data_IF_122738561043
#
_entry.id   IF_122738561043
#
_cell.length_a   1.000
_cell.length_b   1.000
_cell.length_c   1.000
_cell.angle_alpha   90.00
_cell.angle_beta   90.00
_cell.angle_gamma   90.00
#
_symmetry.space_group_name_H-M   'P 1'
#
loop_
_entity.id
_entity.type
_entity.pdbx_description
1 polymer ?
#
# COMPACT_ATOMS: atom_id res chain seq x y z
N UNK A 1 5.82 2.69 -6.53
CA UNK A 1 5.38 1.85 -7.00
C UNK A 1 4.41 2.11 -8.05
N UNK A 2 5.40 1.61 -9.45
CA UNK A 2 5.09 2.25 -10.72
C UNK A 2 3.32 2.56 -11.42
N UNK A 3 2.99 3.54 -12.01
CA UNK A 3 2.28 3.52 -12.76
C UNK A 3 2.24 2.84 -14.11
N UNK A 4 3.30 2.50 -14.10
CA UNK A 4 3.75 1.72 -15.54
C UNK A 4 3.21 0.02 -15.32
N UNK A 5 3.22 -0.50 -14.12
CA UNK A 5 3.16 -2.05 -13.61
C UNK A 5 1.59 -1.82 -13.73
N UNK A 6 0.89 -1.55 -14.20
CA UNK A 6 -0.49 -1.25 -13.81
C UNK A 6 -1.03 -3.00 -12.13
N UNK A 7 -0.46 -2.36 -11.44
CA UNK A 7 -0.45 -3.07 -10.19
C UNK A 7 -1.22 -2.36 -9.09
N UNK A 8 -2.34 -2.90 -8.22
CA UNK A 8 -2.96 -2.52 -7.61
C UNK A 8 -2.74 -3.01 -6.37
N UNK A 9 -2.21 -2.35 -5.23
CA UNK A 9 -2.03 -3.03 -3.58
C UNK A 9 -2.76 -2.67 -2.36
N UNK A 10 -3.13 -3.22 -1.43
CA UNK A 10 -3.33 -2.33 0.18
C UNK A 10 -2.51 -2.32 0.96
N UNK A 11 -1.61 -1.12 1.37
CA UNK A 11 -1.00 -1.47 2.21
C UNK A 11 -1.15 -0.04 3.23
N UNK A 12 -0.86 -0.47 4.40
CA UNK A 12 -0.60 1.08 5.36
C UNK A 12 0.27 2.03 5.00
N UNK A 13 0.43 2.96 4.44
CA UNK A 13 1.15 4.39 4.21
C UNK A 13 1.58 4.64 5.17
N UNK A 14 2.92 5.52 5.42
CA UNK A 14 3.26 6.24 6.23
C UNK A 14 4.27 7.33 5.26
N UNK A 15 4.75 8.58 5.76
CA UNK A 15 4.60 9.28 4.78
C UNK A 15 6.12 9.78 4.88
N UNK A 16 7.41 9.38 4.70
CA UNK A 16 8.94 10.17 5.15
C UNK A 16 9.09 11.35 4.37
N UNK A 17 9.97 12.19 4.89
CA UNK A 17 10.10 13.60 4.17
C UNK A 17 10.51 13.31 2.76
N UNK A 18 10.95 12.10 1.95
CA UNK A 18 11.66 12.35 0.53
C UNK A 18 10.86 10.87 0.41
N UNK A 19 9.98 9.67 0.80
CA UNK A 19 9.13 8.71 -0.12
C UNK A 19 8.26 8.45 1.02
N UNK A 20 7.75 7.84 0.09
CA UNK A 20 6.52 6.99 0.95
C UNK A 20 7.09 5.50 1.44
N UNK A 21 6.60 5.05 2.67
CA UNK A 21 6.72 3.98 3.54
C UNK A 21 5.77 2.93 3.27
N UNK A 22 5.52 2.06 2.62
CA UNK A 22 4.51 0.72 2.28
C UNK A 22 4.68 -0.26 3.30
N UNK A 23 3.76 -0.19 4.14
CA UNK A 23 3.80 -1.50 5.17
C UNK A 23 2.76 -2.40 4.46
N UNK A 24 3.32 -3.82 4.81
CA UNK A 24 2.22 -5.07 4.20
C UNK A 24 1.63 -5.53 5.33
N UNK A 25 0.26 -6.56 5.59
CA UNK A 25 -0.11 -6.64 6.85
C UNK A 25 0.19 -8.03 7.62
N UNK A 26 1.60 -8.41 6.67
CA UNK A 26 2.18 -9.45 7.18
C UNK A 26 3.51 -9.12 7.85
N UNK A 27 3.68 -9.44 9.00
CA UNK A 27 4.86 -8.91 9.86
C UNK A 27 5.80 -9.72 9.54
N UNK A 28 6.43 -10.55 8.49
CA UNK A 28 7.13 -10.66 8.46
C UNK A 28 8.07 -11.02 7.11
N UNK A 29 7.21 -9.85 6.42
CA UNK A 29 7.36 -9.06 4.92
C UNK A 29 8.09 -7.81 5.78
N UNK A 30 9.10 -7.17 4.41
CA UNK A 30 9.85 -5.67 4.31
C UNK A 30 8.81 -4.84 4.13
N UNK A 31 9.07 -3.75 4.61
CA UNK A 31 8.46 -2.45 4.16
C UNK A 31 8.95 -2.24 2.48
N UNK A 32 8.23 -1.63 2.19
CA UNK A 32 8.71 -1.12 0.49
C UNK A 32 8.56 0.35 0.59
N UNK A 33 9.96 0.88 0.23
CA UNK A 33 9.91 2.33 -0.21
C UNK A 33 10.02 2.72 -1.36
N UNK A 34 8.92 3.89 -1.75
CA UNK A 34 8.75 4.56 -3.44
C UNK A 34 8.68 5.87 -3.36
N UNK A 35 9.14 6.69 -4.32
CA UNK A 35 9.36 7.93 -4.34
C UNK A 35 7.94 8.35 -5.38
N UNK A 36 7.36 7.56 -5.70
CA UNK A 36 6.39 7.87 -7.09
C UNK A 36 4.97 7.07 -6.75
N UNK A 37 4.68 6.94 -6.08
CA UNK A 37 2.81 6.09 -5.83
C UNK A 37 1.59 6.98 -6.31
N UNK A 38 0.58 6.88 -6.76
CA UNK A 38 -0.66 7.24 -6.41
C UNK A 38 -1.51 6.32 -5.72
N UNK A 39 -2.02 7.59 -4.79
CA UNK A 39 -3.17 6.93 -3.54
C UNK A 39 -4.77 6.97 -4.00
N UNK A 40 -4.75 5.93 -4.74
CA UNK A 40 -6.62 5.85 -5.32
C UNK A 40 -7.72 6.44 -4.10
N UNK A 41 -7.29 5.61 -2.53
CA UNK A 41 -7.93 5.80 -2.20
C UNK A 41 -7.65 5.65 -0.15
N UNK A 42 -8.59 5.80 0.89
CA UNK A 42 -8.25 5.28 2.01
C UNK A 42 -9.68 3.77 2.40
N UNK A 43 -9.01 3.00 3.01
CA UNK A 43 -9.75 1.85 3.58
C UNK A 43 -10.63 2.04 3.74
N UNK A 44 -12.21 2.03 4.00
CA UNK A 44 -12.60 2.50 5.42
C UNK A 44 -13.98 1.14 6.09
N UNK A 45 -13.12 0.02 5.20
CA UNK A 45 -14.05 -1.05 5.73
C UNK A 45 -13.65 -2.41 4.73
N UNK A 46 -13.99 -3.45 5.34
CA UNK A 46 -13.82 -5.02 4.68
C UNK A 46 -15.10 -5.46 4.41
N UNK A 47 -15.20 -6.16 3.28
CA UNK A 47 -16.26 -6.91 3.60
C UNK A 47 -15.85 -8.61 3.30
N UNK A 48 -16.26 -9.51 3.97
CA UNK A 48 -15.80 -11.09 3.97
C UNK A 48 -17.10 -11.47 3.86
N UNK A 49 -17.17 -12.75 2.35
CA UNK A 49 -18.52 -13.13 2.19
C UNK A 49 -18.39 -14.52 3.35
N UNK A 50 -19.21 -14.72 3.80
CA UNK A 50 -19.07 -16.45 4.27
C UNK A 50 -19.91 -17.17 3.28
N UNK A 51 -19.42 -18.51 3.76
CA UNK A 51 -20.10 -19.56 2.86
C UNK A 51 -20.62 -20.64 3.65
#
# INVERSE_FOLDING_TARGET
>A
YLPDRNAVTLKKIYREKKRIKLVPANKYMKPFYETNVEIQGKVVGVLRREL
#
